data_IF_682892307598
#
_entry.id   IF_682892307598
#
_cell.length_a   1.000
_cell.length_b   1.000
_cell.length_c   1.000
_cell.angle_alpha   90.00
_cell.angle_beta   90.00
_cell.angle_gamma   90.00
#
_symmetry.space_group_name_H-M   'P 1'
#
loop_
_entity.id
_entity.type
_entity.pdbx_description
1 polymer ?
#
# COMPACT_ATOMS: atom_id res chain seq x y z
N UNK A 1 0.70 4.80 10.29
CA UNK A 1 1.17 6.10 10.24
C UNK A 1 2.05 5.39 9.92
N UNK A 2 2.71 4.08 10.19
CA UNK A 2 4.19 3.72 9.50
C UNK A 2 4.33 3.56 8.32
N UNK A 3 2.96 3.02 7.56
CA UNK A 3 2.66 2.32 5.87
C UNK A 3 2.93 3.55 5.56
N UNK A 4 2.21 5.01 5.80
CA UNK A 4 2.27 5.98 4.92
C UNK A 4 3.82 6.86 4.69
N UNK A 5 4.59 6.51 5.70
CA UNK A 5 6.00 7.40 6.04
C UNK A 5 6.45 6.33 5.11
N UNK A 6 6.38 5.21 4.84
CA UNK A 6 7.30 4.69 3.77
C UNK A 6 6.09 4.57 2.15
N UNK A 7 5.20 4.80 2.14
CA UNK A 7 4.54 5.32 0.74
C UNK A 7 5.37 6.64 0.46
N UNK A 8 5.29 7.42 1.76
CA UNK A 8 6.21 8.73 1.17
C UNK A 8 7.53 9.04 0.44
N UNK A 9 8.27 7.73 0.74
CA UNK A 9 9.43 7.30 0.51
C UNK A 9 9.31 6.84 -1.18
N UNK A 10 8.17 6.38 -1.37
CA UNK A 10 7.92 6.02 -2.74
C UNK A 10 7.62 7.07 -3.69
N UNK A 11 6.15 7.50 -2.98
CA UNK A 11 5.91 8.87 -3.53
C UNK A 11 7.33 9.64 -4.13
N UNK A 12 8.05 9.83 -2.90
CA UNK A 12 8.89 11.12 -3.48
C UNK A 12 9.98 10.86 -4.37
N UNK A 13 10.44 9.39 -4.59
CA UNK A 13 11.37 8.66 -5.74
C UNK A 13 10.39 8.90 -7.18
N UNK A 14 9.13 8.48 -6.88
CA UNK A 14 8.69 8.37 -8.48
C UNK A 14 7.34 9.04 -8.89
N UNK A 15 6.89 9.61 -7.70
CA UNK A 15 5.62 10.41 -7.91
C UNK A 15 5.38 11.63 -8.71
N UNK A 16 6.71 12.25 -9.61
CA UNK A 16 6.27 13.01 -10.66
C UNK A 16 6.76 12.19 -12.18
N UNK A 17 6.56 10.95 -11.76
CA UNK A 17 6.29 9.95 -13.13
C UNK A 17 5.13 9.70 -13.42
N UNK A 18 4.56 9.80 -15.01
CA UNK A 18 3.32 9.06 -15.58
C UNK A 18 3.36 7.77 -15.04
N UNK A 19 3.83 6.88 -15.52
CA UNK A 19 4.17 5.50 -15.08
C UNK A 19 3.89 4.65 -13.87
N UNK A 20 3.70 5.46 -12.81
CA UNK A 20 3.76 4.96 -11.23
C UNK A 20 2.74 5.89 -10.51
N UNK A 21 2.08 5.37 -10.15
CA UNK A 21 1.33 5.76 -8.99
C UNK A 21 1.32 4.88 -7.71
N UNK A 22 0.14 5.28 -6.62
CA UNK A 22 0.01 4.90 -5.79
C UNK A 22 -1.32 5.11 -5.42
N UNK A 23 -2.23 3.90 -4.62
CA UNK A 23 -3.33 3.99 -4.23
C UNK A 23 -3.57 3.64 -2.90
N UNK A 24 -4.24 4.59 -2.28
CA UNK A 24 -4.07 3.95 -0.44
C UNK A 24 -5.71 3.53 -0.38
N UNK A 25 -6.07 2.50 0.10
CA UNK A 25 -7.67 2.57 -0.05
C UNK A 25 -8.09 2.52 1.81
N UNK A 26 -8.80 3.14 2.30
CA UNK A 26 -9.41 2.99 3.48
C UNK A 26 -9.98 1.84 4.13
N UNK A 27 -9.58 1.93 5.26
CA UNK A 27 -10.42 0.37 5.85
C UNK A 27 -11.41 0.43 6.57
N UNK A 28 -11.81 2.12 7.00
CA UNK A 28 -13.01 2.54 7.79
C UNK A 28 -13.86 3.89 6.65
N UNK A 29 -14.18 3.38 6.00
CA UNK A 29 -14.72 4.38 4.62
C UNK A 29 -16.07 5.24 5.71
N UNK A 30 -16.45 4.64 6.75
CA UNK A 30 -17.83 5.12 7.27
C UNK A 30 -17.21 6.61 8.10
N UNK A 31 -16.07 6.65 8.43
CA UNK A 31 -15.51 7.76 9.01
C UNK A 31 -14.20 8.49 7.89
N UNK A 32 -13.69 7.39 6.93
CA UNK A 32 -12.63 8.52 6.30
C UNK A 32 -13.57 8.60 5.00
N UNK A 33 -14.32 9.69 5.12
CA UNK A 33 -15.12 10.33 4.11
C UNK A 33 -14.10 10.95 2.94
N UNK A 34 -14.56 11.20 1.47
CA UNK A 34 -13.45 12.04 0.49
C UNK A 34 -12.76 13.27 1.19
N UNK A 35 -13.82 13.96 1.95
CA UNK A 35 -12.95 15.12 2.94
C UNK A 35 -12.00 15.08 3.96
N UNK A 36 -12.86 13.62 4.24
CA UNK A 36 -11.31 13.71 5.93
C UNK A 36 -10.17 13.16 5.18
N UNK A 37 -10.30 12.20 3.55
CA UNK A 37 -9.08 11.85 3.19
C UNK A 37 -8.31 12.66 2.39
N UNK A 38 -8.65 13.97 1.56
CA UNK A 38 -8.11 15.06 1.56
C UNK A 38 -7.62 16.13 2.55
N UNK A 39 -8.17 16.46 4.14
CA UNK A 39 -7.75 16.59 4.89
C UNK A 39 -6.53 16.08 5.84
N UNK A 40 -6.55 14.74 5.38
CA UNK A 40 -5.60 14.01 5.90
C UNK A 40 -4.10 14.08 4.87
N UNK A 41 -4.72 14.07 3.75
CA UNK A 41 -3.56 13.89 2.79
C UNK A 41 -2.57 15.28 2.45
N UNK A 42 -3.55 15.88 2.95
CA UNK A 42 -2.80 17.65 3.45
C UNK A 42 -2.12 17.98 4.28
N UNK A 43 -2.45 16.82 5.38
CA UNK A 43 -1.87 16.82 7.14
C UNK A 43 -0.72 16.33 6.62
N UNK A 44 -0.55 15.24 5.99
CA UNK A 44 0.69 14.56 5.75
C UNK A 44 2.19 15.00 4.00
N UNK A 45 1.52 15.81 4.16
CA UNK A 45 2.08 17.08 2.82
C UNK A 45 2.04 15.82 1.81
N UNK A 46 1.55 15.29 1.04
CA UNK A 46 1.12 14.10 -0.28
C UNK A 46 1.39 15.46 -1.36
N UNK A 47 2.47 15.46 -1.95
CA UNK A 47 2.53 16.64 -3.18
C UNK A 47 2.62 15.95 -4.61
N UNK A 48 1.80 15.01 -4.83
CA UNK A 48 2.35 13.85 -5.72
C UNK A 48 0.40 14.22 -6.11
N UNK A 49 0.78 13.69 -7.60
CA UNK A 49 -0.68 14.26 -8.34
C UNK A 49 -1.39 12.55 -8.51
N UNK A 50 0.10 11.64 -8.33
CA UNK A 50 0.04 10.18 -8.95
C UNK A 50 -0.35 9.15 -7.26
N UNK A 51 -0.36 9.85 -6.28
CA UNK A 51 -1.06 8.98 -4.76
C UNK A 51 -2.57 9.55 -4.68
N UNK A 52 -3.55 8.18 -5.11
CA UNK A 52 -4.72 9.05 -4.34
C UNK A 52 -5.23 7.97 -3.33
N UNK A 53 -5.68 9.19 -2.30
CA UNK A 53 -6.64 8.05 -1.13
C UNK A 53 -8.09 7.73 -1.53
N UNK A 54 -8.38 6.78 -1.41
CA UNK A 54 -9.35 5.76 -1.76
C UNK A 54 -10.51 5.77 -0.66
N UNK A 55 -11.65 5.73 -1.08
CA UNK A 55 -13.01 5.04 -0.19
C UNK A 55 -14.35 4.74 -0.94
N UNK A 56 -14.97 3.99 -0.72
CA UNK A 56 -16.11 3.65 -0.82
C UNK A 56 -17.14 2.63 0.08
N UNK A 57 -18.08 1.82 -0.95
CA UNK A 57 -19.03 1.78 -0.11
C UNK A 57 -18.06 0.50 0.77
N UNK A 58 -18.24 -0.03 2.30
CA UNK A 58 -17.82 -0.77 3.32
C UNK A 58 -17.52 -2.33 2.41
N UNK A 59 -18.77 -2.70 2.09
CA UNK A 59 -18.89 -3.97 1.68
C UNK A 59 -17.97 -4.31 0.06
N UNK A 60 -17.66 -3.69 -0.42
CA UNK A 60 -16.84 -3.07 -1.75
C UNK A 60 -14.96 -3.41 -1.62
N UNK A 61 -15.19 -2.56 -0.51
CA UNK A 61 -13.61 -1.90 -0.06
C UNK A 61 -13.71 -3.60 0.44
N UNK A 62 -14.11 -4.21 1.49
CA UNK A 62 -13.72 -5.39 2.01
C UNK A 62 -13.20 -6.47 0.88
N UNK A 63 -14.63 -6.65 0.43
CA UNK A 63 -13.73 -7.64 -0.51
C UNK A 63 -13.20 -7.46 -1.78
N UNK A 64 -12.65 -5.98 -1.91
CA UNK A 64 -11.53 -5.91 -2.87
C UNK A 64 -10.20 -6.50 -2.37
N UNK A 65 -9.75 -5.78 -0.69
CA UNK A 65 -9.07 -6.06 0.09
C UNK A 65 -9.23 -8.03 0.67
N UNK A 66 -9.92 -8.58 0.58
CA UNK A 66 -9.89 -10.23 1.17
C UNK A 66 -10.18 -11.15 -0.27
N UNK A 67 -10.95 -10.69 -0.87
CA UNK A 67 -11.26 -11.42 -2.25
C UNK A 67 -10.34 -11.07 -3.58
N UNK A 68 -9.70 -9.62 -3.92
CA UNK A 68 -9.22 -8.93 -4.76
C UNK A 68 -7.90 -9.97 -4.51
N UNK A 69 -7.26 -8.97 -3.16
CA UNK A 69 -5.79 -9.06 -3.06
C UNK A 69 -5.32 -10.14 -1.94
N UNK A 70 -6.37 -11.18 -1.47
CA UNK A 70 -5.91 -11.87 0.11
C UNK A 70 -5.67 -10.87 0.85
N UNK A 71 -5.49 -9.80 0.94
CA UNK A 71 -5.43 -9.06 2.40
C UNK A 71 -6.45 -8.70 3.33
N UNK A 72 -5.99 -9.63 4.35
CA UNK A 72 -7.14 -9.71 5.38
C UNK A 72 -7.30 -8.22 6.07
N UNK A 73 -8.96 -8.20 6.23
CA UNK A 73 -9.72 -6.63 6.68
C UNK A 73 -10.50 -7.51 6.94
N UNK A 74 -10.53 -6.77 8.79
CA UNK A 74 -12.07 -6.44 9.39
C UNK A 74 -12.41 -5.69 10.63
N UNK A 75 -12.92 -6.17 11.18
CA UNK A 75 -13.26 -5.06 12.27
C UNK A 75 -13.08 -6.02 13.89
N UNK A 76 -11.94 -5.52 14.55
CA UNK A 76 -11.48 -6.32 15.68
C UNK A 76 -11.95 -5.17 17.02
N UNK A 77 -12.91 -5.15 17.65
CA UNK A 77 -12.79 -4.37 18.79
C UNK A 77 -11.67 -4.23 20.20
N UNK A 78 -10.92 -5.31 19.79
CA UNK A 78 -9.29 -5.84 20.80
C UNK A 78 -8.64 -4.98 20.20
N UNK A 79 -8.50 -4.44 19.11
CA UNK A 79 -7.53 -3.20 18.68
C UNK A 79 -7.85 -1.88 18.34
N UNK A 80 -6.95 -1.31 18.80
CA UNK A 80 -6.98 0.42 19.15
C UNK A 80 -7.43 0.99 17.56
N UNK A 81 -8.52 1.06 17.62
CA UNK A 81 -9.23 1.92 16.44
C UNK A 81 -10.54 0.93 15.86
N UNK A 82 -10.51 -0.16 16.66
CA UNK A 82 -11.53 -0.95 16.11
C UNK A 82 -11.59 -2.01 14.74
N UNK A 83 -10.02 -1.77 14.74
CA UNK A 83 -10.03 -2.30 13.02
C UNK A 83 -8.92 -3.00 12.84
N UNK A 84 -8.42 -4.23 12.43
CA UNK A 84 -7.38 -5.39 11.80
C UNK A 84 -7.34 -5.18 10.41
N UNK A 85 -6.29 -5.25 10.19
CA UNK A 85 -5.80 -5.27 9.01
C UNK A 85 -4.09 -5.78 8.60
N UNK A 86 -4.03 -6.64 7.12
CA UNK A 86 -2.07 -7.07 7.35
C UNK A 86 -1.24 -5.56 7.25
N UNK A 87 -0.42 -4.85 7.21
CA UNK A 87 0.95 -3.86 7.11
C UNK A 87 1.04 -4.43 5.74
N UNK A 88 0.68 -4.46 4.53
CA UNK A 88 1.41 -5.32 3.19
C UNK A 88 0.90 -4.26 2.43
N UNK A 89 1.71 -3.71 1.12
CA UNK A 89 1.73 -3.18 0.24
C UNK A 89 1.74 -4.70 -1.05
N UNK A 90 1.11 -4.20 -2.06
CA UNK A 90 1.13 -4.79 -3.37
C UNK A 90 1.53 -3.97 -4.40
N UNK A 91 2.20 -4.82 -5.08
CA UNK A 91 3.09 -3.93 -6.30
C UNK A 91 2.11 -4.62 -7.93
N UNK A 92 1.60 -3.88 -8.41
CA UNK A 92 0.61 -4.23 -9.65
C UNK A 92 1.29 -3.45 -10.87
N UNK A 93 1.19 -4.19 -12.07
CA UNK A 93 2.27 -3.51 -13.32
C UNK A 93 1.08 -3.17 -13.86
N UNK A 94 1.60 -2.57 -15.11
CA UNK A 94 0.63 -1.79 -16.30
C UNK A 94 -0.61 -2.81 -16.61
N UNK A 95 -0.67 -3.46 -16.69
CA UNK A 95 -0.87 -4.70 -17.33
C UNK A 95 -2.22 -5.49 -16.21
N UNK A 96 -2.24 -5.16 -14.77
CA UNK A 96 -2.84 -5.45 -13.86
C UNK A 96 -2.70 -6.77 -13.08
N UNK A 97 -1.48 -7.06 -12.56
CA UNK A 97 -1.20 -8.07 -12.43
C UNK A 97 -0.14 -8.19 -10.99
N UNK A 98 -0.44 -8.58 -9.87
CA UNK A 98 0.28 -8.82 -9.00
C UNK A 98 1.87 -8.80 -9.25
N UNK A 99 2.71 -8.41 -8.74
CA UNK A 99 3.92 -8.69 -9.24
C UNK A 99 4.64 -8.77 -7.57
N UNK A 100 6.22 -9.72 -7.58
CA UNK A 100 6.88 -9.60 -6.59
C UNK A 100 8.05 -10.59 -7.41
N UNK A 101 8.88 -10.24 -6.56
CA UNK A 101 10.33 -11.06 -6.38
C UNK A 101 10.07 -12.57 -5.59
N UNK A 102 10.94 -13.47 -5.89
CA UNK A 102 10.20 -14.79 -5.21
C UNK A 102 12.14 -14.72 -3.90
N UNK A 103 11.16 -15.90 -3.09
CA UNK A 103 11.67 -15.92 -2.22
C UNK A 103 13.12 -16.92 -2.51
N UNK A 104 14.33 -17.62 -1.64
CA UNK A 104 14.97 -18.45 -1.40
C UNK A 104 14.65 -19.76 -2.08
N UNK A 105 13.61 -19.97 -1.95
CA UNK A 105 13.20 -21.51 -2.39
C UNK A 105 12.00 -21.19 -4.19
N UNK A 106 12.38 -19.76 -4.39
CA UNK A 106 11.52 -19.87 -5.92
C UNK A 106 9.97 -19.77 -5.60
N UNK A 107 9.68 -19.23 -4.31
CA UNK A 107 7.91 -19.12 -4.21
C UNK A 107 7.68 -17.17 -4.49
N UNK A 108 6.50 -17.29 -4.76
CA UNK A 108 6.71 -15.45 -5.03
C UNK A 108 6.24 -14.91 -3.64
N UNK A 109 6.96 -14.12 -3.34
CA UNK A 109 6.51 -13.31 -1.93
C UNK A 109 4.63 -12.56 -1.68
N UNK A 110 4.13 -12.49 -3.09
CA UNK A 110 3.42 -11.77 -3.40
C UNK A 110 2.98 -10.14 -3.23
N UNK A 111 3.37 -9.63 -1.45
CA UNK A 111 3.15 -8.92 -0.60
C UNK A 111 4.32 -8.71 -0.41
N UNK A 112 4.69 -6.83 -0.03
CA UNK A 112 5.57 -6.55 0.53
C UNK A 112 5.30 -5.48 2.38
N UNK A 113 6.11 -6.10 3.05
CA UNK A 113 5.47 -5.61 4.43
C UNK A 113 5.84 -4.02 4.34
N UNK A 114 4.54 -3.24 4.66
CA UNK A 114 4.62 -1.73 4.68
C UNK A 114 5.34 -0.80 6.06
N UNK A 115 5.44 -2.05 7.05
CA UNK A 115 5.97 -1.74 8.07
C UNK A 115 7.49 -2.25 8.25
N UNK A 116 8.48 -1.64 9.17
CA UNK A 116 9.00 -1.89 9.73
C UNK A 116 9.07 -3.29 10.56
N UNK A 117 10.43 -4.41 10.30
CA UNK A 117 10.72 -5.52 10.97
C UNK A 117 11.90 -5.33 11.67
N UNK A 118 12.09 -5.05 12.76
CA UNK A 118 13.54 -5.06 13.63
C UNK A 118 14.23 -6.68 13.27
N UNK A 119 13.22 -7.81 13.25
CA UNK A 119 13.57 -8.73 13.13
C UNK A 119 14.03 -9.45 11.67
N UNK A 120 14.39 -8.43 10.82
CA UNK A 120 14.66 -8.70 9.21
C UNK A 120 15.56 -7.84 8.62
N UNK A 121 16.09 -8.42 8.35
CA UNK A 121 17.99 -7.86 7.31
C UNK A 121 17.63 -7.46 6.27
N UNK A 122 16.54 -7.43 5.45
CA UNK A 122 15.97 -6.33 4.28
C UNK A 122 14.88 -6.07 4.52
N UNK A 123 14.47 -4.77 4.36
CA UNK A 123 13.05 -4.33 4.82
C UNK A 123 12.15 -4.43 3.50
N UNK A 124 10.61 -4.86 3.66
CA UNK A 124 10.11 -4.33 2.91
C UNK A 124 9.77 -3.63 1.93
N UNK A 125 9.96 -1.79 2.27
CA UNK A 125 10.35 -0.49 1.46
C UNK A 125 11.53 -0.93 0.55
N UNK A 126 12.85 -1.18 1.25
CA UNK A 126 13.66 -1.59 0.21
C UNK A 126 13.82 -2.81 -0.91
N UNK A 127 12.77 -3.64 -0.62
CA UNK A 127 12.61 -5.25 -1.60
C UNK A 127 11.82 -4.36 -2.74
N UNK A 128 10.43 -3.45 -2.06
CA UNK A 128 9.90 -3.07 -3.25
C UNK A 128 10.44 -2.04 -3.82
N UNK A 129 10.91 -1.15 -3.32
CA UNK A 129 11.89 0.30 -4.13
C UNK A 129 12.24 -0.53 -5.76
N UNK A 130 13.73 -1.52 -5.02
CA UNK A 130 14.29 -2.61 -6.23
C UNK A 130 13.37 -3.27 -6.89
N UNK A 131 12.39 -3.70 -6.52
CA UNK A 131 11.28 -4.58 -7.62
C UNK A 131 10.55 -3.66 -8.29
N UNK A 132 10.02 -2.14 -8.07
CA UNK A 132 9.61 -1.02 -8.88
C UNK A 132 11.02 -0.61 -9.96
N UNK A 133 11.89 -0.04 -9.43
CA UNK A 133 13.12 0.13 -10.12
C UNK A 133 13.09 -0.89 -11.49
N UNK A 134 13.12 -2.66 -11.45
CA UNK A 134 12.73 -3.31 -12.33
C UNK A 134 11.69 -3.54 -13.29
N UNK A 135 10.53 -2.98 -13.09
CA UNK A 135 9.25 -2.96 -13.51
C UNK A 135 9.51 -1.87 -15.04
N UNK A 136 10.29 -0.67 -13.96
CA UNK A 136 10.17 0.73 -14.75
C UNK A 136 11.00 0.83 -15.03
N UNK A 137 12.04 -0.29 -15.73
CA UNK A 137 13.45 -0.06 -16.40
C UNK A 137 14.37 0.98 -16.22
N UNK A 138 14.38 0.74 -14.44
CA UNK A 138 15.42 1.98 -13.95
C UNK A 138 16.93 1.34 -13.48
N UNK A 139 18.01 1.90 -13.59
CA UNK A 139 19.04 1.11 -13.19
C UNK A 139 19.60 1.63 -11.95
#
# INVERSE_FOLDING_TARGET
IEMNKNMKILDGLYGDRDDFGIASFTIDPENDTPTTLKKYSELIEVKSKNWHFLTGDKKDIYDLSNKGFNIFSSINEAVEGGFEHQGFFALIDKDGYIRSRVNDYGTPIVYYSGITNENEDVQGIEMIKEDIDKLLNLK
#
